data_IF_707872458652
#
_entry.id   IF_707872458652
#
_cell.length_a   1.000
_cell.length_b   1.000
_cell.length_c   1.000
_cell.angle_alpha   90.00
_cell.angle_beta   90.00
_cell.angle_gamma   90.00
#
_symmetry.space_group_name_H-M   'P 1'
#
loop_
_entity.id
_entity.type
_entity.pdbx_description
1 polymer ?
#
# COMPACT_ATOMS: atom_id res chain seq x y z
N UNK A 1 17.48 13.89 27.59
CA UNK A 1 16.07 13.49 26.62
C UNK A 1 16.24 12.29 26.11
N UNK A 2 15.72 10.97 26.55
CA UNK A 2 15.43 9.61 26.23
C UNK A 2 14.32 9.98 24.80
N UNK A 3 14.95 9.73 23.83
CA UNK A 3 14.08 9.15 22.30
C UNK A 3 13.59 8.06 22.48
N UNK A 4 12.59 7.93 22.52
CA UNK A 4 11.70 6.80 22.29
C UNK A 4 11.68 6.26 20.84
N UNK A 5 12.42 5.21 20.33
CA UNK A 5 12.72 4.01 19.44
C UNK A 5 11.24 3.87 19.43
N UNK A 6 10.48 3.51 18.57
CA UNK A 6 9.12 2.68 17.88
C UNK A 6 9.50 1.86 17.27
N UNK A 7 9.27 0.50 17.24
CA UNK A 7 9.27 -0.14 15.90
C UNK A 7 8.32 -0.64 15.39
N UNK A 8 8.22 -0.81 14.10
CA UNK A 8 7.08 -1.35 13.35
C UNK A 8 7.58 -2.60 12.98
N UNK A 9 5.96 -3.66 13.19
CA UNK A 9 6.24 -4.92 13.20
C UNK A 9 4.95 -4.87 12.10
N UNK A 10 5.28 -5.82 11.06
CA UNK A 10 3.98 -6.11 10.25
C UNK A 10 4.19 -7.84 9.98
N UNK A 11 3.10 -8.76 10.38
CA UNK A 11 3.27 -10.25 10.70
C UNK A 11 1.80 -10.75 9.81
N UNK A 12 1.54 -11.38 9.31
CA UNK A 12 0.18 -12.19 8.72
C UNK A 12 0.46 -13.07 9.92
N UNK A 13 -0.64 -13.02 10.02
CA UNK A 13 -1.12 -14.18 11.12
C UNK A 13 -2.38 -15.12 10.55
N UNK A 14 -2.60 -16.39 10.40
CA UNK A 14 -3.76 -17.14 10.07
C UNK A 14 -4.19 -17.84 11.56
N UNK A 15 -5.68 -17.47 12.15
CA UNK A 15 -5.75 -18.16 13.10
C UNK A 15 -7.45 -19.34 12.97
N UNK A 16 -7.15 -19.67 13.36
CA UNK A 16 -8.71 -20.89 12.53
C UNK A 16 -9.42 -20.83 14.38
N UNK A 17 -10.09 -20.62 15.21
CA UNK A 17 -10.70 -20.71 16.32
C UNK A 17 -12.37 -21.49 16.10
N UNK A 18 -12.58 -22.97 16.89
CA UNK A 18 -14.06 -23.49 17.32
C UNK A 18 -13.98 -22.65 18.86
N UNK A 19 -15.33 -22.81 18.61
CA UNK A 19 -16.22 -22.04 19.69
C UNK A 19 -16.66 -22.72 20.94
N UNK A 20 -16.91 -21.73 21.84
CA UNK A 20 -17.70 -22.48 22.93
C UNK A 20 -18.70 -20.65 23.43
N UNK A 21 -19.82 -21.19 23.34
CA UNK A 21 -20.66 -19.25 23.87
C UNK A 21 -20.78 -19.10 24.93
N UNK A 22 -20.53 -18.19 25.83
CA UNK A 22 -21.02 -17.64 27.03
C UNK A 22 -21.62 -16.21 26.43
N UNK A 23 -22.89 -15.60 26.81
CA UNK A 23 -23.42 -14.40 26.38
C UNK A 23 -22.83 -13.48 27.41
N UNK A 24 -21.87 -12.45 26.74
CA UNK A 24 -21.59 -11.08 27.73
C UNK A 24 -22.33 -10.33 26.14
N UNK A 25 -22.93 -8.96 25.94
CA UNK A 25 -23.21 -8.13 25.05
C UNK A 25 -21.35 -7.71 24.16
N UNK A 26 -21.45 -9.12 23.44
CA UNK A 26 -20.38 -9.23 22.60
C UNK A 26 -20.36 -8.26 21.72
N UNK A 27 -19.69 -7.08 21.64
CA UNK A 27 -18.72 -6.57 20.51
C UNK A 27 -18.81 -7.40 19.63
N UNK A 28 -19.21 -7.78 18.55
CA UNK A 28 -18.92 -8.50 16.79
C UNK A 28 -17.16 -8.39 17.15
N UNK A 29 -16.55 -9.41 16.54
CA UNK A 29 -15.09 -9.39 16.10
C UNK A 29 -15.23 -8.25 14.94
N UNK A 30 -13.95 -7.82 15.33
CA UNK A 30 -13.50 -7.21 13.49
C UNK A 30 -13.91 -7.46 12.39
N UNK A 31 -13.20 -8.78 12.52
CA UNK A 31 -13.20 -9.17 11.71
C UNK A 31 -14.59 -9.76 10.80
N UNK A 32 -15.63 -9.76 11.40
CA UNK A 32 -17.23 -9.63 10.97
C UNK A 32 -17.86 -8.25 9.94
N UNK A 33 -17.34 -7.36 10.68
CA UNK A 33 -17.20 -5.90 9.60
C UNK A 33 -16.01 -5.82 8.49
N UNK A 34 -15.32 -6.80 8.10
CA UNK A 34 -13.99 -6.24 7.45
C UNK A 34 -13.66 -4.95 6.22
N UNK A 35 -15.18 -4.67 5.77
CA UNK A 35 -15.24 -3.29 5.02
C UNK A 35 -14.65 -2.22 5.62
N UNK A 36 -15.17 -1.63 7.04
CA UNK A 36 -15.18 -0.83 8.06
C UNK A 36 -14.00 -0.92 9.10
N UNK A 37 -13.45 -1.56 9.76
CA UNK A 37 -12.93 -2.26 10.45
C UNK A 37 -11.86 -0.80 10.99
N UNK A 38 -11.49 -0.65 10.05
CA UNK A 38 -10.30 0.96 10.97
C UNK A 38 -10.85 2.12 11.73
N UNK A 39 -12.90 1.90 11.46
CA UNK A 39 -13.39 2.77 11.80
C UNK A 39 -13.59 2.71 13.44
N UNK A 40 -13.36 1.06 13.91
CA UNK A 40 -13.64 0.77 15.42
C UNK A 40 -12.37 1.15 15.86
N UNK A 41 -11.46 1.77 15.46
CA UNK A 41 -10.48 1.89 16.47
C UNK A 41 -10.14 3.28 16.99
N UNK A 42 -9.62 3.93 18.03
CA UNK A 42 -8.67 4.76 18.02
C UNK A 42 -8.21 5.59 17.15
N UNK A 43 -8.88 6.77 16.48
CA UNK A 43 -8.01 7.83 15.36
C UNK A 43 -7.20 8.21 15.90
N UNK A 44 -6.54 8.35 16.91
CA UNK A 44 -5.49 9.19 17.67
C UNK A 44 -3.58 7.80 17.47
N UNK A 45 -4.13 6.31 17.12
CA UNK A 45 -3.21 6.04 16.66
C UNK A 45 -2.62 5.91 15.89
N UNK A 46 -1.26 5.87 15.82
CA UNK A 46 -0.19 5.86 14.56
C UNK A 46 -0.02 5.09 13.78
N UNK A 47 -0.68 4.55 12.34
CA UNK A 47 -0.80 3.57 11.31
C UNK A 47 0.06 2.75 11.66
N UNK A 48 1.71 2.94 12.15
CA UNK A 48 2.46 2.11 12.66
C UNK A 48 2.19 1.39 13.49
N UNK A 49 1.10 1.73 14.26
CA UNK A 49 0.92 0.98 15.17
C UNK A 49 -0.24 0.10 15.23
N UNK A 50 -0.86 0.20 14.24
CA UNK A 50 -1.80 -1.04 13.44
C UNK A 50 -1.69 -2.02 13.08
N UNK A 51 -2.36 -3.19 13.17
CA UNK A 51 -1.96 -3.98 12.52
C UNK A 51 -2.82 -4.60 10.83
N UNK A 52 -2.07 -4.30 10.27
CA UNK A 52 -2.82 -3.59 8.79
C UNK A 52 -2.83 -4.92 7.69
N UNK A 53 -3.56 -5.48 7.72
CA UNK A 53 -3.34 -6.28 6.55
C UNK A 53 -3.02 -6.15 5.18
N UNK A 54 -2.38 -6.56 4.21
CA UNK A 54 -2.14 -6.02 2.96
C UNK A 54 -1.47 -7.11 1.90
N UNK A 55 -1.78 -6.89 0.63
CA UNK A 55 -1.73 -8.19 -0.12
C UNK A 55 -0.28 -8.20 -1.39
N UNK A 56 0.04 -8.74 -1.50
CA UNK A 56 1.11 -8.73 -2.32
C UNK A 56 1.30 -9.36 -4.02
N UNK A 57 1.77 -8.21 -4.73
CA UNK A 57 1.17 -7.71 -6.04
C UNK A 57 -0.52 -8.03 -6.24
N UNK A 58 -0.77 -6.80 -5.61
CA UNK A 58 -2.41 -7.13 -5.43
C UNK A 58 -3.32 -6.53 -7.10
N UNK A 59 -2.76 -6.30 -7.87
CA UNK A 59 -3.48 -6.21 -9.38
C UNK A 59 -3.02 -7.54 -10.15
N UNK A 60 -2.38 -8.93 -9.50
CA UNK A 60 -2.48 -9.71 -10.33
C UNK A 60 -3.78 -10.75 -10.90
N UNK A 61 -4.96 -10.26 -10.03
CA UNK A 61 -6.16 -10.88 -10.31
C UNK A 61 -6.69 -11.23 -11.31
N UNK A 62 -6.36 -9.94 -13.04
CA UNK A 62 -6.43 -10.53 -13.73
C UNK A 62 -5.87 -11.28 -14.73
N UNK A 63 -4.80 -12.01 -14.22
CA UNK A 63 -4.44 -12.95 -15.06
C UNK A 63 -5.11 -14.75 -15.19
N UNK A 64 -5.76 -15.05 -16.22
CA UNK A 64 -6.26 -16.20 -16.29
C UNK A 64 -5.64 -17.25 -17.12
N UNK A 65 -4.27 -16.92 -17.81
CA UNK A 65 -3.52 -18.13 -17.99
C UNK A 65 -2.90 -18.38 -17.19
N UNK A 66 -2.94 -20.14 -16.91
CA UNK A 66 -2.81 -21.37 -16.69
C UNK A 66 -1.21 -21.32 -15.87
N UNK A 67 -0.64 -21.12 -17.44
CA UNK A 67 0.92 -21.33 -16.83
C UNK A 67 1.78 -20.52 -16.19
N UNK A 68 1.26 -19.06 -17.23
CA UNK A 68 2.04 -18.32 -16.05
C UNK A 68 1.39 -17.68 -14.90
N UNK A 69 0.01 -17.98 -14.32
CA UNK A 69 -0.57 -17.82 -13.07
C UNK A 69 0.12 -18.76 -12.05
N UNK A 70 1.21 -19.71 -12.44
CA UNK A 70 1.86 -20.74 -11.63
C UNK A 70 3.25 -19.55 -10.75
N UNK A 71 3.43 -18.50 -11.22
CA UNK A 71 4.47 -17.52 -10.80
C UNK A 71 4.11 -16.19 -10.75
N UNK A 72 3.42 -15.93 -11.63
CA UNK A 72 2.76 -14.12 -11.79
C UNK A 72 1.71 -14.21 -11.24
N UNK A 73 0.84 -15.26 -10.71
CA UNK A 73 -0.83 -15.01 -10.00
C UNK A 73 -0.55 -14.74 -8.66
N UNK A 74 -0.91 -13.79 -7.63
CA UNK A 74 -0.90 -13.74 -6.40
C UNK A 74 -1.89 -13.71 -5.70
N UNK A 75 -2.70 -12.97 -6.26
CA UNK A 75 -4.31 -12.82 -6.04
C UNK A 75 -5.43 -13.14 -6.49
N UNK A 76 -6.90 -13.92 -6.17
CA UNK A 76 -7.78 -14.17 -6.86
C UNK A 76 -8.73 -12.50 -6.88
N UNK A 77 -9.06 -12.17 -6.27
CA UNK A 77 -9.92 -11.12 -5.54
C UNK A 77 -9.76 -10.00 -6.16
N UNK A 78 -10.29 -8.77 -7.40
CA UNK A 78 -10.47 -7.60 -7.63
C UNK A 78 -10.02 -6.57 -5.92
N UNK A 79 -9.48 -5.55 -6.64
CA UNK A 79 -9.18 -4.30 -5.80
C UNK A 79 -10.02 -3.94 -4.98
N UNK A 80 -11.43 -3.47 -4.91
CA UNK A 80 -12.49 -3.48 -4.19
C UNK A 80 -13.31 -4.90 -3.27
N UNK A 81 -12.83 -5.85 -3.83
CA UNK A 81 -12.96 -6.95 -3.05
C UNK A 81 -12.05 -7.37 -2.00
N UNK A 82 -10.74 -6.78 -2.39
CA UNK A 82 -9.84 -7.14 -1.68
C UNK A 82 -10.36 -5.96 -0.45
N UNK A 83 -10.39 -4.79 -0.93
CA UNK A 83 -10.56 -3.64 0.10
C UNK A 83 -11.55 -4.15 1.11
N UNK A 84 -12.92 -4.36 0.63
CA UNK A 84 -13.94 -5.13 1.16
C UNK A 84 -13.92 -6.02 2.23
N UNK A 85 -12.64 -7.27 1.89
CA UNK A 85 -12.16 -7.90 2.97
C UNK A 85 -11.14 -7.78 3.72
N UNK A 86 -11.01 -6.55 4.19
CA UNK A 86 -9.99 -5.86 4.77
C UNK A 86 -8.49 -5.20 4.94
N UNK A 87 -8.42 -5.40 3.48
CA UNK A 87 -6.56 -4.90 2.93
C UNK A 87 -6.89 -3.80 2.90
N UNK A 88 -5.82 -3.25 3.60
CA UNK A 88 -5.05 -1.61 3.44
C UNK A 88 -4.11 -1.36 3.09
N UNK A 89 -3.27 -2.29 2.86
CA UNK A 89 -1.73 -2.21 2.21
C UNK A 89 -2.03 -2.70 1.09
N UNK A 90 -1.72 -2.56 0.38
CA UNK A 90 -1.57 -2.59 -1.27
C UNK A 90 -0.32 -2.41 -2.02
N UNK A 91 0.62 -3.43 -2.31
CA UNK A 91 1.76 -3.98 -3.17
C UNK A 91 1.58 -3.44 -4.81
N UNK A 92 1.73 -2.75 -5.43
CA UNK A 92 1.45 -1.61 -6.40
C UNK A 92 2.97 -1.70 -7.30
N UNK A 93 2.90 -2.56 -8.33
CA UNK A 93 3.92 -2.75 -8.67
C UNK A 93 3.93 -2.53 -10.20
N UNK A 94 5.05 -1.07 -11.09
CA UNK A 94 4.54 -0.67 -11.98
C UNK A 94 5.87 -0.81 -13.03
N UNK A 95 5.35 -0.08 -14.16
CA UNK A 95 6.16 -0.18 -15.38
C UNK A 95 5.64 1.45 -16.27
N UNK A 96 6.52 1.98 -16.55
CA UNK A 96 6.20 3.23 -17.28
C UNK A 96 5.83 3.04 -18.43
N UNK A 97 4.70 3.00 -19.30
CA UNK A 97 4.36 2.64 -20.43
C UNK A 97 4.06 4.03 -21.70
N UNK A 98 3.83 4.81 -20.93
CA UNK A 98 4.39 5.94 -22.02
C UNK A 98 4.34 7.71 -21.01
N UNK A 99 4.94 8.52 -21.61
CA UNK A 99 5.66 9.64 -20.27
C UNK A 99 4.27 10.11 -19.80
N UNK A 100 3.08 9.58 -19.60
CA UNK A 100 1.99 9.73 -18.32
C UNK A 100 0.90 8.63 -18.57
N UNK A 101 1.70 7.82 -18.60
CA UNK A 101 0.43 6.18 -17.85
C UNK A 101 2.38 5.10 -17.23
N UNK A 102 1.48 4.39 -16.16
CA UNK A 102 2.02 3.05 -15.47
C UNK A 102 1.11 2.32 -15.78
N UNK A 103 1.47 1.48 -16.16
CA UNK A 103 0.46 0.14 -16.44
C UNK A 103 1.32 -0.57 -15.18
N UNK A 104 0.20 -1.22 -14.49
CA UNK A 104 0.67 -2.35 -13.28
C UNK A 104 1.32 -3.65 -13.95
N UNK A 105 2.59 -4.08 -13.15
CA UNK A 105 2.98 -5.43 -13.56
C UNK A 105 3.50 -5.98 -12.05
N UNK A 106 3.68 -7.60 -12.97
CA UNK A 106 4.62 -8.50 -12.08
C UNK A 106 5.53 -9.06 -12.91
N UNK A 107 6.74 -8.15 -12.79
CA UNK A 107 7.96 -7.93 -13.20
C UNK A 107 7.72 -7.64 -14.94
N UNK A 108 7.74 -8.48 -15.79
CA UNK A 108 7.87 -8.70 -17.15
C UNK A 108 6.23 -9.09 -17.38
N UNK A 109 5.48 -9.12 -16.80
CA UNK A 109 4.37 -9.80 -17.00
C UNK A 109 3.06 -8.20 -16.98
N UNK A 110 2.94 -7.83 -17.75
CA UNK A 110 1.67 -7.16 -17.70
C UNK A 110 0.44 -7.10 -17.03
N UNK A 111 -0.32 -6.71 -16.39
CA UNK A 111 -1.52 -7.39 -15.48
C UNK A 111 -2.52 -6.37 -16.24
N UNK A 112 -2.71 -6.29 -17.03
CA UNK A 112 -3.78 -5.52 -18.09
C UNK A 112 -4.64 -4.37 -17.47
N UNK A 113 -4.09 -3.48 -16.43
CA UNK A 113 -4.83 -2.26 -16.79
C UNK A 113 -3.74 -1.32 -15.95
N UNK A 114 -3.99 -0.44 -15.88
CA UNK A 114 -2.93 0.97 -16.00
C UNK A 114 -3.17 1.61 -14.08
N UNK A 115 -2.44 1.82 -13.72
CA UNK A 115 -2.39 2.47 -11.68
C UNK A 115 -3.40 3.10 -11.83
N UNK A 116 -4.23 4.15 -12.60
CA UNK A 116 -5.57 4.76 -12.67
C UNK A 116 -6.70 4.09 -12.23
N UNK A 117 -6.54 3.08 -12.57
CA UNK A 117 -7.73 1.74 -12.43
C UNK A 117 -7.66 1.36 -10.56
N UNK A 118 -6.30 1.04 -9.98
CA UNK A 118 -6.60 1.42 -8.46
C UNK A 118 -7.02 2.29 -8.08
N UNK A 119 -6.33 3.61 -8.67
CA UNK A 119 -6.54 4.71 -7.59
C UNK A 119 -8.34 5.48 -7.75
N UNK A 120 -9.01 4.84 -8.91
CA UNK A 120 -10.48 4.80 -9.39
C UNK A 120 -10.92 4.25 -8.19
N UNK A 121 -10.28 3.16 -7.77
CA UNK A 121 -11.39 2.06 -6.95
C UNK A 121 -11.08 2.49 -5.63
N UNK A 122 -9.89 2.65 -5.28
CA UNK A 122 -10.13 3.51 -4.05
C UNK A 122 -10.11 4.56 -3.29
N UNK A 123 -10.09 5.37 -4.53
CA UNK A 123 -11.36 6.69 -4.08
C UNK A 123 -12.75 6.55 -3.95
N UNK A 124 -13.50 5.32 -5.07
CA UNK A 124 -14.47 4.52 -4.74
C UNK A 124 -14.70 3.90 -2.99
N UNK A 125 -13.43 3.46 -2.92
CA UNK A 125 -14.16 2.73 -1.48
C UNK A 125 -13.64 3.56 -0.39
N UNK A 126 -12.58 4.46 -0.33
CA UNK A 126 -12.80 5.73 0.56
C UNK A 126 -13.55 6.42 0.54
N UNK A 127 -14.29 6.84 -0.18
CA UNK A 127 -15.65 7.62 -0.10
C UNK A 127 -17.08 6.50 0.38
N UNK A 128 -17.12 5.82 0.15
CA UNK A 128 -18.09 4.70 1.00
C UNK A 128 -17.67 4.79 2.03
N UNK A 129 -16.23 4.17 2.78
CA UNK A 129 -15.55 4.23 3.91
C UNK A 129 -14.80 5.08 4.04
N UNK A 130 -15.80 6.33 4.30
CA UNK A 130 -14.76 7.72 5.20
C UNK A 130 -13.50 7.84 6.09
N UNK A 131 -13.55 6.57 6.87
CA UNK A 131 -13.13 6.30 8.34
C UNK A 131 -11.63 5.13 8.01
N UNK A 132 -12.08 4.93 6.69
CA UNK A 132 -10.52 3.93 6.57
C UNK A 132 -9.63 4.91 6.11
N UNK A 133 -8.03 4.33 5.63
CA UNK A 133 -6.71 4.66 5.13
C UNK A 133 -6.21 3.62 4.24
N UNK A 134 -5.75 4.19 3.00
CA UNK A 134 -5.54 3.09 2.24
C UNK A 134 -3.63 3.29 2.24
N UNK A 135 -3.04 2.34 2.33
CA UNK A 135 -1.28 2.20 2.53
C UNK A 135 -1.15 1.55 0.95
N UNK A 136 -0.43 2.59 -0.05
CA UNK A 136 -0.31 1.96 -1.52
C UNK A 136 1.16 2.34 -1.52
N UNK A 137 1.55 0.62 -1.32
CA UNK A 137 3.42 0.45 -1.82
C UNK A 137 3.26 0.73 -3.53
N UNK A 138 4.38 1.99 -4.08
CA UNK A 138 4.87 2.11 -5.29
C UNK A 138 6.06 1.45 -5.79
N UNK A 139 5.78 0.76 -6.87
CA UNK A 139 7.07 0.50 -7.16
C UNK A 139 7.76 0.40 -8.43
N UNK A 140 8.94 0.51 -9.29
CA UNK A 140 9.03 -0.08 -10.67
C UNK A 140 9.55 -1.35 -10.48
N UNK A 141 8.92 -2.42 -11.52
CA UNK A 141 9.48 -3.46 -11.74
C UNK A 141 9.93 -4.16 -12.73
N UNK A 142 9.59 -3.42 -13.96
CA UNK A 142 10.01 -3.37 -14.91
C UNK A 142 10.54 -2.03 -15.78
N UNK A 143 11.67 -2.34 -16.74
CA UNK A 143 11.75 -0.92 -17.51
C UNK A 143 10.92 -0.61 -18.31
N UNK A 144 10.93 0.60 -18.72
CA UNK A 144 10.07 1.46 -18.93
C UNK A 144 9.95 0.88 -20.96
N UNK A 145 8.98 1.42 -21.25
CA UNK A 145 8.41 1.45 -22.65
C UNK A 145 9.98 2.39 -23.60
N UNK A 146 10.34 1.47 -24.62
CA UNK A 146 11.76 2.32 -25.62
C UNK A 146 11.10 4.11 -25.76
N UNK A 147 9.28 4.20 -25.70
CA UNK A 147 9.45 5.79 -26.26
C UNK A 147 9.35 6.46 -24.88
N UNK A 148 9.57 5.81 -23.75
CA UNK A 148 9.45 6.61 -22.28
C UNK A 148 10.76 7.81 -22.39
N UNK A 149 10.23 8.69 -22.18
CA UNK A 149 11.21 9.70 -21.94
C UNK A 149 11.95 10.44 -20.34
N UNK A 150 10.52 9.97 -19.70
CA UNK A 150 10.69 10.15 -18.13
C UNK A 150 10.86 9.62 -17.89
N UNK A 151 11.35 10.07 -16.44
CA UNK A 151 11.54 8.90 -15.37
C UNK A 151 10.52 7.95 -14.67
N UNK A 152 10.60 6.90 -14.13
CA UNK A 152 9.43 6.28 -13.10
C UNK A 152 8.75 7.32 -12.52
N UNK A 153 9.69 8.09 -11.45
CA UNK A 153 9.56 8.54 -9.83
C UNK A 153 8.36 10.02 -10.95
N UNK A 154 9.21 10.75 -11.90
CA UNK A 154 8.45 11.98 -12.53
C UNK A 154 7.21 11.72 -12.84
N UNK A 155 6.90 10.32 -13.55
CA UNK A 155 5.44 10.21 -14.24
C UNK A 155 4.54 10.05 -13.13
N UNK A 156 5.18 9.22 -12.20
CA UNK A 156 4.21 9.09 -10.80
C UNK A 156 3.57 10.45 -9.97
N UNK A 157 4.94 11.21 -9.86
CA UNK A 157 4.90 12.57 -9.20
C UNK A 157 3.25 13.15 -10.02
N UNK A 158 4.20 13.75 -11.15
CA UNK A 158 3.23 14.51 -11.99
C UNK A 158 2.06 14.26 -12.36
N UNK A 159 1.58 12.92 -13.15
CA UNK A 159 0.41 12.32 -13.68
C UNK A 159 -0.35 11.48 -12.71
N UNK A 160 0.08 11.33 -11.43
CA UNK A 160 -0.79 10.51 -10.71
C UNK A 160 -0.49 11.11 -9.33
N UNK A 161 0.18 11.36 -8.51
CA UNK A 161 -0.12 12.28 -7.06
C UNK A 161 -0.06 13.85 -7.31
N UNK A 162 0.05 14.69 -8.04
CA UNK A 162 -0.20 15.81 -8.02
C UNK A 162 -1.50 15.98 -9.26
N UNK A 163 -1.73 14.80 -10.22
CA UNK A 163 -3.10 15.25 -11.25
C UNK A 163 -4.18 15.56 -10.19
N UNK A 164 -5.11 16.82 -10.73
CA UNK A 164 -6.10 17.11 -10.69
C UNK A 164 -7.42 16.23 -9.98
N UNK A 165 -7.25 15.02 -11.32
CA UNK A 165 -8.44 14.02 -11.24
C UNK A 165 -8.25 12.95 -9.48
N UNK A 166 -7.15 13.17 -8.99
CA UNK A 166 -6.85 12.38 -7.75
C UNK A 166 -6.10 13.62 -6.87
N UNK A 167 -7.06 14.68 -6.85
CA UNK A 167 -6.54 15.82 -5.66
C UNK A 167 -7.83 15.56 -4.55
N UNK A 168 -7.05 15.79 -3.68
CA UNK A 168 -7.19 15.44 -2.24
C UNK A 168 -7.89 13.43 -2.12
N UNK A 169 -7.10 13.11 -2.73
CA UNK A 169 -7.41 11.51 -2.71
C UNK A 169 -5.89 10.85 -1.78
N UNK A 170 -4.60 11.80 -2.37
CA UNK A 170 -3.80 11.16 -1.12
C UNK A 170 -3.15 11.97 -0.11
N UNK A 171 -2.42 11.44 0.68
CA UNK A 171 -2.08 12.36 2.41
C UNK A 171 -0.76 13.32 1.96
N UNK A 172 -1.23 14.42 2.23
CA UNK A 172 -0.02 15.77 1.81
C UNK A 172 0.42 15.96 2.82
N UNK A 173 0.20 15.76 4.07
CA UNK A 173 0.13 16.12 5.17
C UNK A 173 1.83 16.14 5.56
N UNK A 174 2.74 17.01 6.50
CA UNK A 174 3.50 16.96 6.63
C UNK A 174 4.36 16.13 7.70
N UNK A 175 3.55 15.05 8.46
CA UNK A 175 4.15 14.53 9.83
C UNK A 175 4.14 12.81 9.33
N UNK A 176 5.59 12.63 9.82
CA UNK A 176 6.45 11.69 8.91
C UNK A 176 5.90 9.91 9.50
N UNK A 177 5.17 10.60 10.89
CA UNK A 177 4.68 8.89 11.23
C UNK A 177 2.94 9.46 11.41
N UNK A 178 2.11 9.73 10.46
CA UNK A 178 0.90 10.23 10.22
C UNK A 178 -0.08 8.92 11.51
N UNK A 179 -1.31 9.58 12.01
CA UNK A 179 -2.49 9.44 12.98
C UNK A 179 -3.42 8.63 11.47
N UNK A 180 -3.97 7.52 12.34
CA UNK A 180 -5.68 7.47 11.92
C UNK A 180 -6.50 8.58 11.35
N UNK A 181 -6.44 9.49 12.14
CA UNK A 181 -7.11 10.39 12.10
C UNK A 181 -6.81 11.67 10.76
N UNK A 182 -5.51 11.64 11.03
CA UNK A 182 -4.88 12.48 9.50
C UNK A 182 -4.98 11.99 7.97
N UNK A 183 -5.00 10.75 8.32
CA UNK A 183 -5.21 9.51 7.03
C UNK A 183 -6.80 9.23 6.36
N UNK A 184 -7.40 9.03 7.28
CA UNK A 184 -8.74 8.62 6.86
C UNK A 184 -9.53 9.35 5.68
N UNK A 185 -9.91 8.73 4.85
CA UNK A 185 -10.34 8.70 3.53
C UNK A 185 -9.07 9.11 2.45
N UNK A 186 -7.80 8.99 2.78
CA UNK A 186 -7.00 9.04 1.54
C UNK A 186 -5.88 8.02 1.77
N UNK A 187 -4.60 7.85 0.62
CA UNK A 187 -4.06 6.98 0.26
C UNK A 187 -2.82 7.76 0.97
N UNK A 188 -2.34 6.78 1.67
CA UNK A 188 -0.78 7.29 2.39
C UNK A 188 0.27 6.77 1.38
N UNK A 189 1.47 7.21 0.63
CA UNK A 189 2.34 6.69 -0.55
C UNK A 189 3.51 5.73 1.02
N UNK A 190 3.63 4.82 0.50
CA UNK A 190 4.93 3.88 0.96
C UNK A 190 5.63 3.57 -0.35
N UNK A 191 6.62 4.88 -0.41
CA UNK A 191 7.47 5.01 -1.62
C UNK A 191 8.64 3.79 -1.54
N UNK A 192 8.86 2.87 -2.70
CA UNK A 192 9.42 2.19 -3.27
C UNK A 192 10.05 2.07 -4.66
N UNK A 193 9.84 3.56 -5.03
CA UNK A 193 10.83 3.73 -6.43
C UNK A 193 12.06 4.61 -5.95
N UNK A 194 12.83 4.81 -5.25
CA UNK A 194 13.94 5.61 -5.20
C UNK A 194 13.70 6.95 -4.45
N UNK A 195 14.46 7.38 -4.67
CA UNK A 195 14.65 8.67 -4.26
C UNK A 195 13.04 9.85 -5.04
N UNK A 196 13.23 10.50 -4.30
CA UNK A 196 11.51 11.58 -4.45
C UNK A 196 11.43 12.60 -4.48
N UNK A 197 10.30 13.13 -5.27
CA UNK A 197 10.33 14.75 -5.15
C UNK A 197 9.26 14.83 -4.14
N UNK A 198 8.22 14.10 -4.29
CA UNK A 198 7.23 13.84 -2.92
C UNK A 198 7.62 14.06 -1.49
N UNK A 199 6.79 14.63 -0.76
CA UNK A 199 7.29 15.17 0.37
C UNK A 199 6.38 14.36 1.59
N UNK A 200 5.19 13.67 1.30
CA UNK A 200 4.78 13.04 2.21
C UNK A 200 4.10 11.50 1.63
N UNK A 201 4.08 10.61 3.19
CA UNK A 201 3.75 9.38 2.98
C UNK A 201 5.17 8.89 3.63
N UNK A 202 5.59 7.59 3.71
CA UNK A 202 6.55 6.82 4.25
C UNK A 202 8.12 6.47 3.27
N UNK A 203 9.05 7.32 3.59
CA UNK A 203 9.96 6.91 2.32
C UNK A 203 10.17 7.87 1.51
N UNK A 204 9.19 9.01 1.78
CA UNK A 204 8.70 10.19 1.05
C UNK A 204 10.13 11.42 1.10
N UNK A 205 11.38 11.06 0.60
CA UNK A 205 12.27 11.87 0.57
C UNK A 205 12.90 11.31 -0.71
N UNK A 206 14.21 12.60 -0.95
CA UNK A 206 15.17 12.28 -1.69
C UNK A 206 16.23 10.79 -1.90
N UNK A 207 16.41 10.19 -0.20
CA UNK A 207 16.89 9.14 -0.43
C UNK A 207 15.83 7.69 -0.75
N UNK A 208 14.78 8.42 -0.26
CA UNK A 208 13.68 6.87 -0.32
C UNK A 208 13.86 5.86 0.40
N UNK A 209 13.58 4.49 0.27
CA UNK A 209 13.81 3.04 1.25
C UNK A 209 14.70 2.74 0.64
N UNK A 210 15.97 2.35 1.52
CA UNK A 210 17.00 1.59 0.94
C UNK A 210 16.44 -0.03 1.42
N UNK A 211 16.51 -0.50 0.02
CA UNK A 211 15.70 -2.32 0.21
C UNK A 211 16.37 -3.11 -0.11
N UNK A 212 16.79 -3.92 0.99
CA UNK A 212 17.82 -5.40 0.97
C UNK A 212 16.89 -6.64 -0.12
N UNK A 213 17.39 -7.14 -0.92
CA UNK A 213 17.16 -7.68 -1.99
C UNK A 213 16.78 -9.40 -1.02
N UNK A 214 15.80 -9.78 -1.08
CA UNK A 214 15.89 -11.56 -0.15
C UNK A 214 16.17 -11.51 1.27
N UNK A 215 16.02 -10.84 1.83
CA UNK A 215 16.33 -10.32 3.31
C UNK A 215 15.55 -10.05 4.14
N UNK A 216 15.63 -10.11 5.57
CA UNK A 216 15.31 -9.70 6.54
C UNK A 216 16.00 -8.07 6.92
N UNK A 217 15.74 -6.84 7.13
CA UNK A 217 16.47 -6.09 7.13
C UNK A 217 15.86 -4.57 8.30
N UNK A 218 16.84 -4.18 8.82
CA UNK A 218 16.28 -2.91 9.08
C UNK A 218 16.92 -1.69 7.96
N UNK A 219 16.13 -0.57 8.06
CA UNK A 219 16.54 0.82 7.70
C UNK A 219 15.84 2.12 8.32
N UNK A 220 16.77 3.41 7.40
CA UNK A 220 15.94 4.54 8.42
C UNK A 220 15.40 4.95 7.41
N UNK A 221 14.78 5.38 7.65
CA UNK A 221 13.26 6.27 6.61
C UNK A 221 13.02 7.74 7.19
N UNK A 222 12.71 8.31 6.19
CA UNK A 222 12.01 10.02 6.63
C UNK A 222 13.19 10.39 7.07
N UNK A 223 13.83 11.34 6.68
CA UNK A 223 15.40 11.29 7.19
C UNK A 223 15.58 10.97 8.59
N UNK A 224 15.35 9.31 9.05
CA UNK A 224 15.68 9.08 10.28
C UNK A 224 14.55 9.01 11.58
N UNK A 225 13.26 9.54 11.16
CA UNK A 225 12.16 9.80 12.27
C UNK A 225 11.44 8.50 12.12
N UNK A 226 12.02 7.11 11.38
CA UNK A 226 11.61 6.45 11.83
C UNK A 226 12.52 5.04 11.66
N UNK A 227 12.28 3.92 11.90
CA UNK A 227 13.10 2.73 11.62
C UNK A 227 12.18 2.12 10.95
N UNK A 228 12.30 1.49 10.30
CA UNK A 228 11.70 0.51 9.15
C UNK A 228 12.18 -0.96 9.44
N UNK A 229 11.60 -2.35 9.64
CA UNK A 229 11.96 -3.96 9.83
C UNK A 229 11.02 -4.07 8.53
N UNK A 230 11.74 -5.13 7.57
CA UNK A 230 11.61 -5.55 6.68
C UNK A 230 11.72 -7.29 6.91
N UNK A 231 10.35 -8.08 6.51
CA UNK A 231 11.13 -9.52 5.99
C UNK A 231 10.57 -9.35 4.82
N UNK A 232 11.59 -9.31 3.62
CA UNK A 232 11.13 -10.13 1.95
C UNK A 232 12.24 -10.96 1.74
N UNK A 233 12.19 -12.31 1.95
CA UNK A 233 12.71 -13.06 1.77
C UNK A 233 11.99 -14.12 0.94
N UNK A 234 11.82 -13.61 -0.72
CA UNK A 234 11.06 -14.05 -1.33
C UNK A 234 11.47 -15.41 -2.14
N UNK A 235 12.28 -15.71 -2.15
CA UNK A 235 12.98 -17.18 -2.97
C UNK A 235 13.07 -18.52 -1.67
#
# INVERSE_FOLDING_TARGET
MKKCIKTLFLSIILVVMGGWYHSAHASDSLSKSPENWMSKLDESKHLTEINMPGSHDSGSFTLTDPVKSVWAKTQGKDYLTQMKSGVRFFDIRGRASADNMISVHHGMVYLHHELGKFLDDAKYYLSAYPNETIVMSMKKDYDSDSKVTKTFEEIFREYYYNNPQYQNLFYTGSNANPTLKETKGKIVLFNRMGGTYIKSGYGADTSGIQWADNATFETKINNGSLNLKVQDEYK
#
